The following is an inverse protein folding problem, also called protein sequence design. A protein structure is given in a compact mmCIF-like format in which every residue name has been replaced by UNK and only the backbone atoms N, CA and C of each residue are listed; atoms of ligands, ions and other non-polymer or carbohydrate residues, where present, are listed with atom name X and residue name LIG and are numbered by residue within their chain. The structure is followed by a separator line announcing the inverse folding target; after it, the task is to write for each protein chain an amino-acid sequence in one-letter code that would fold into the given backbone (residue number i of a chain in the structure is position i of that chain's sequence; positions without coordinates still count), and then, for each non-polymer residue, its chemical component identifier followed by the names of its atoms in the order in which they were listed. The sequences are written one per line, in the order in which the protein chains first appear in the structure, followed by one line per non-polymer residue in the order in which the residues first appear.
data_IF_208875334907
#
_entry.id   IF_208875334907
#
_cell.length_a   1.000
_cell.length_b   1.000
_cell.length_c   1.000
_cell.angle_alpha   90.00
_cell.angle_beta   90.00
_cell.angle_gamma   90.00
#
_symmetry.space_group_name_H-M   'P 1'
#
loop_
_entity.id
_entity.type
_entity.pdbx_description
1 polymer ?
#
# COMPACT_ATOMS: atom_id res chain seq x y z
N UNK A 1 -9.53 5.31 -0.48
CA UNK A 1 -10.08 6.26 0.38
C UNK A 1 -11.14 5.78 1.19
N UNK A 2 -10.66 5.70 3.07
CA UNK A 2 -11.89 4.83 3.45
C UNK A 2 -12.97 5.25 3.45
N UNK A 3 -14.02 4.01 3.78
CA UNK A 3 -15.41 4.74 4.10
C UNK A 3 -15.76 5.30 4.65
N UNK A 4 -17.15 5.91 5.10
CA UNK A 4 -17.85 7.16 6.23
C UNK A 4 -17.33 5.86 7.84
N UNK A 5 -17.31 7.11 8.71
CA UNK A 5 -17.03 5.79 9.77
C UNK A 5 -18.61 5.38 10.63
N UNK A 6 -18.77 4.73 11.13
CA UNK A 6 -19.95 3.99 12.03
C UNK A 6 -20.92 5.87 12.62
N UNK A 7 -21.84 5.80 12.34
CA UNK A 7 -23.19 6.66 12.51
C UNK A 7 -23.22 7.91 10.99
N UNK A 8 -22.36 7.79 9.97
CA UNK A 8 -22.71 8.56 8.71
C UNK A 8 -23.24 7.27 8.24
N UNK A 9 -24.63 7.89 6.72
CA UNK A 9 -24.45 7.43 6.14
C UNK A 9 -23.57 6.65 4.75
N UNK A 10 -23.67 5.55 4.19
CA UNK A 10 -22.99 4.91 3.48
C UNK A 10 -24.01 4.54 2.26
N UNK A 11 -23.83 5.09 0.79
CA UNK A 11 -24.46 4.33 -0.25
C UNK A 11 -23.93 3.80 -1.14
N UNK A 12 -24.36 3.08 -1.72
CA UNK A 12 -24.08 1.92 -3.33
C UNK A 12 -22.87 3.05 -4.03
N UNK A 13 -23.04 4.70 -4.00
CA UNK A 13 -22.41 5.12 -4.85
C UNK A 13 -20.79 5.12 -4.14
N UNK A 14 -20.81 5.61 -2.29
CA UNK A 14 -19.65 5.37 -1.56
C UNK A 14 -19.06 4.14 -2.13
N UNK A 15 -19.76 3.04 -2.31
CA UNK A 15 -19.35 1.23 -2.43
C UNK A 15 -18.71 1.46 -3.67
N UNK A 16 -19.20 1.66 -4.85
CA UNK A 16 -18.66 1.82 -6.34
C UNK A 16 -17.23 2.71 -6.12
N UNK A 17 -17.16 3.90 -5.68
CA UNK A 17 -16.31 4.52 -5.51
C UNK A 17 -15.08 4.31 -4.98
N UNK A 18 -15.25 3.36 -4.16
CA UNK A 18 -13.97 2.87 -3.21
C UNK A 18 -13.59 1.45 -3.51
N UNK A 19 -14.12 0.93 -4.64
CA UNK A 19 -13.63 -1.11 -4.60
C UNK A 19 -13.89 -1.13 -6.13
N UNK A 20 -14.98 -0.52 -7.08
CA UNK A 20 -15.10 -0.06 -8.15
C UNK A 20 -14.98 0.89 -9.00
N UNK A 21 -13.74 1.53 -9.77
CA UNK A 21 -13.50 2.90 -10.39
C UNK A 21 -13.86 3.00 -11.73
N UNK A 22 -15.65 2.91 -11.58
CA UNK A 22 -15.92 3.72 -12.79
C UNK A 22 -16.77 2.50 -13.59
N UNK A 23 -17.11 1.76 -13.55
CA UNK A 23 -17.59 0.84 -14.17
C UNK A 23 -19.03 0.63 -13.74
N UNK A 24 -20.21 0.87 -15.32
CA UNK A 24 -21.32 1.06 -15.47
C UNK A 24 -22.07 -0.43 -15.36
N UNK A 25 -21.03 -1.36 -15.26
CA UNK A 25 -21.77 -2.99 -15.12
C UNK A 25 -22.70 -3.17 -14.07
N UNK A 26 -23.46 -3.95 -14.22
CA UNK A 26 -24.51 -4.06 -13.04
C UNK A 26 -23.49 -5.13 -11.87
N UNK A 27 -23.61 -4.75 -10.68
CA UNK A 27 -22.98 -5.21 -9.72
C UNK A 27 -23.86 -5.34 -8.97
N UNK A 28 -23.66 -7.23 -8.39
CA UNK A 28 -24.62 -7.85 -7.38
C UNK A 28 -24.11 -7.57 -5.91
N UNK A 29 -24.77 -6.82 -5.11
CA UNK A 29 -24.56 -6.88 -3.83
C UNK A 29 -23.48 -8.38 -3.05
N UNK A 30 -23.34 -9.36 -3.47
CA UNK A 30 -22.65 -10.31 -3.25
C UNK A 30 -21.24 -9.77 -4.17
N UNK A 31 -21.30 -9.03 -5.02
CA UNK A 31 -19.50 -9.07 -5.19
C UNK A 31 -18.59 -8.32 -4.47
N UNK A 32 -19.38 -7.86 -3.57
CA UNK A 32 -18.85 -7.05 -2.28
C UNK A 32 -18.67 -7.27 -1.14
N UNK A 33 -18.80 -8.62 -0.81
CA UNK A 33 -18.53 -9.87 -0.12
C UNK A 33 -17.00 -9.95 0.57
N UNK A 34 -16.20 -10.08 1.33
CA UNK A 34 -14.89 -10.30 1.17
C UNK A 34 -14.95 -11.64 0.26
N UNK A 35 -13.26 -11.71 -0.59
CA UNK A 35 -13.85 -13.00 -1.44
C UNK A 35 -14.62 -12.83 -2.55
N UNK A 36 -15.31 -12.52 -2.52
CA UNK A 36 -15.56 -11.49 -4.18
C UNK A 36 -14.89 -11.08 -5.08
N UNK A 37 -15.57 -10.81 -6.16
CA UNK A 37 -14.94 -9.88 -6.91
C UNK A 37 -14.45 -8.67 -6.94
N UNK A 38 -14.76 -7.99 -5.76
CA UNK A 38 -15.11 -6.06 -5.61
C UNK A 38 -13.61 -6.22 -4.23
N UNK A 39 -14.21 -6.89 -3.25
CA UNK A 39 -13.53 -7.02 -2.03
C UNK A 39 -12.64 -8.06 -2.00
N UNK A 40 -11.41 -7.89 -1.86
CA UNK A 40 -10.71 -9.30 -2.06
C UNK A 40 -10.53 -9.84 -0.80
N UNK A 41 -10.61 -10.84 -0.52
CA UNK A 41 -9.13 -11.77 0.51
C UNK A 41 -8.53 -11.55 0.53
N UNK A 42 -7.53 -11.84 1.27
CA UNK A 42 -6.12 -12.13 1.88
C UNK A 42 -5.98 -12.85 1.67
N UNK A 43 -4.54 -12.85 0.51
CA UNK A 43 -4.03 -14.16 0.69
C UNK A 43 -2.91 -15.24 2.02
N UNK A 44 -3.22 -15.94 1.82
CA UNK A 44 -2.33 -16.64 3.16
C UNK A 44 -0.76 -16.30 3.36
N UNK A 45 -0.39 -15.81 2.45
CA UNK A 45 1.26 -15.62 2.71
C UNK A 45 1.29 -14.25 2.79
N UNK A 46 0.25 -13.30 2.90
CA UNK A 46 0.55 -11.75 2.99
C UNK A 46 0.37 -11.76 4.58
N UNK A 47 1.19 -11.01 5.11
CA UNK A 47 1.73 -10.61 6.03
C UNK A 47 1.18 -9.09 6.65
N UNK A 48 0.44 -8.48 5.32
CA UNK A 48 -0.03 -7.33 5.99
C UNK A 48 -1.43 -7.00 6.57
N UNK A 49 -2.46 -6.94 6.58
CA UNK A 49 -3.64 -6.30 7.58
C UNK A 49 -4.72 -6.42 6.33
N UNK A 50 -5.66 -6.86 5.98
CA UNK A 50 -6.72 -6.32 4.84
C UNK A 50 -7.14 -5.53 5.48
N UNK A 51 -7.26 -4.23 4.91
CA UNK A 51 -8.39 -2.76 5.13
C UNK A 51 -9.49 -3.06 5.50
N UNK A 52 -10.38 -4.03 4.71
CA UNK A 52 -11.45 -4.59 4.19
C UNK A 52 -12.33 -5.85 5.22
N UNK A 53 -11.02 -6.05 6.49
CA UNK A 53 -11.35 -7.49 7.36
C UNK A 53 -12.57 -7.33 7.97
N UNK A 54 -13.18 -6.35 8.57
CA UNK A 54 -14.76 -6.84 9.03
C UNK A 54 -15.91 -6.99 7.74
N UNK A 55 -15.62 -6.75 6.33
CA UNK A 55 -16.72 -7.10 5.69
C UNK A 55 -16.76 -8.73 5.59
N UNK A 56 -17.77 -9.31 5.83
CA UNK A 56 -18.35 -10.64 5.53
C UNK A 56 -18.10 -11.33 4.77
N UNK A 57 -17.30 -12.65 4.57
CA UNK A 57 -16.82 -13.70 3.56
C UNK A 57 -18.62 -14.53 3.37
N UNK A 58 -19.89 -14.52 4.24
CA UNK A 58 -20.53 -14.74 4.13
C UNK A 58 -21.79 -14.21 2.95
N UNK A 59 -22.98 -14.84 2.66
CA UNK A 59 -23.68 -14.12 2.03
C UNK A 59 -24.58 -12.64 2.03
N UNK A 60 -24.57 -12.92 3.34
CA UNK A 60 -25.88 -11.58 4.18
C UNK A 60 -24.36 -10.83 4.51
N UNK A 61 -24.33 -9.91 3.71
CA UNK A 61 -23.95 -8.45 3.97
C UNK A 61 -24.69 -7.26 4.15
N UNK A 62 -24.66 -6.24 4.95
CA UNK A 62 -25.31 -5.13 4.83
C UNK A 62 -24.04 -4.11 4.70
N UNK A 63 -25.05 -2.39 4.29
CA UNK A 63 -24.07 -1.61 4.38
C UNK A 63 -23.37 -1.34 5.48
N UNK A 64 -23.74 -1.48 6.39
CA UNK A 64 -22.92 -1.11 8.01
C UNK A 64 -21.88 -1.77 7.95
N UNK A 65 -21.40 -2.88 7.06
CA UNK A 65 -20.72 -3.94 7.36
C UNK A 65 -19.44 -3.21 6.61
N UNK A 66 -19.65 -2.03 5.96
CA UNK A 66 -18.70 -0.96 5.19
C UNK A 66 -17.96 -0.08 5.85
N UNK A 67 -18.71 -0.15 6.86
CA UNK A 67 -18.15 1.51 7.92
C UNK A 67 -16.72 1.59 8.46
N UNK A 68 -15.89 2.53 7.97
CA UNK A 68 -14.43 2.44 7.95
C UNK A 68 -13.77 1.78 7.45
N UNK A 69 -14.40 1.13 6.03
CA UNK A 69 -13.59 0.03 5.41
C UNK A 69 -12.76 0.62 4.55
N UNK A 70 -11.88 0.20 3.89
CA UNK A 70 -10.79 0.66 2.62
C UNK A 70 -10.48 -0.44 1.41
N UNK A 71 -10.39 0.04 0.58
CA UNK A 71 -9.74 -1.14 -0.70
C UNK A 71 -8.02 -1.27 -0.14
N UNK A 72 -7.71 -2.34 -0.15
CA UNK A 72 -5.82 -2.42 0.23
C UNK A 72 -5.41 -3.24 1.23
N UNK A 73 -4.33 -3.19 1.32
CA UNK A 73 -3.84 -3.97 2.36
C UNK A 73 -2.91 -3.01 3.01
N UNK A 74 -2.38 -3.52 3.96
CA UNK A 74 -1.69 -2.70 4.93
C UNK A 74 -0.36 -3.36 6.13
N UNK A 75 0.65 -3.05 6.01
CA UNK A 75 1.79 -3.53 6.70
C UNK A 75 1.92 -1.87 7.18
N UNK A 76 2.46 -2.31 9.01
CA UNK A 76 3.02 -1.07 9.88
C UNK A 76 3.82 -1.68 10.79
N UNK A 77 5.44 -1.13 10.21
CA UNK A 77 6.50 -0.90 11.01
C UNK A 77 6.27 -0.80 12.28
N UNK A 78 6.18 -1.11 13.36
CA UNK A 78 6.30 -1.11 15.08
C UNK A 78 7.05 -1.07 15.59
N UNK A 79 8.39 -1.85 14.73
CA UNK A 79 9.75 -2.04 15.48
C UNK A 79 10.68 -2.15 13.97
N UNK A 80 12.13 -1.68 14.32
CA UNK A 80 13.05 -2.01 13.56
C UNK A 80 12.63 -2.81 12.73
N UNK A 81 13.39 -3.16 11.45
CA UNK A 81 13.24 -4.00 10.36
C UNK A 81 14.43 -3.82 9.28
N UNK A 82 14.81 -4.64 8.89
CA UNK A 82 15.97 -4.70 7.73
C UNK A 82 15.23 -5.56 6.13
N UNK A 83 16.14 -4.74 5.43
CA UNK A 83 15.47 -5.22 3.79
C UNK A 83 14.44 -5.97 3.54
N UNK A 84 13.43 -4.89 3.78
CA UNK A 84 11.59 -5.35 3.49
C UNK A 84 11.67 -5.44 1.86
N UNK A 85 10.77 -6.24 1.59
CA UNK A 85 10.58 -6.55 0.44
C UNK A 85 9.28 -7.06 0.26
N UNK A 86 8.25 -5.53 -0.90
CA UNK A 86 6.93 -5.81 -0.77
C UNK A 86 6.56 -7.27 -0.89
N UNK A 87 7.27 -7.99 -1.83
CA UNK A 87 6.05 -9.49 -2.18
C UNK A 87 6.81 -10.40 -0.85
N UNK A 88 7.61 -10.16 -0.32
CA UNK A 88 7.37 -10.85 0.75
C UNK A 88 6.44 -10.48 2.01
N UNK A 89 6.27 -8.78 2.20
CA UNK A 89 4.96 -8.48 2.84
C UNK A 89 3.83 -8.99 2.53
N UNK A 90 3.34 -8.96 1.40
CA UNK A 90 1.87 -8.84 0.54
C UNK A 90 2.15 -10.34 0.23
N UNK A 91 3.01 -11.65 0.09
CA UNK A 91 2.72 -12.40 -0.37
C UNK A 91 2.56 -12.40 -2.17
N UNK A 92 1.19 -13.53 -2.04
CA UNK A 92 0.79 -13.77 -3.45
C UNK A 92 -0.10 -12.67 -4.13
N UNK A 93 -0.70 -11.41 -2.89
CA UNK A 93 -0.92 -10.30 -3.09
C UNK A 93 -0.35 -8.98 -4.01
N UNK A 94 0.69 -9.54 -3.81
CA UNK A 94 1.65 -7.97 -4.35
C UNK A 94 1.65 -8.28 -5.82
N UNK A 95 1.53 -9.33 -6.67
CA UNK A 95 0.78 -8.94 -8.04
C UNK A 95 -0.31 -8.73 -8.22
N UNK A 96 -0.85 -8.29 -7.20
CA UNK A 96 -2.26 -7.79 -7.72
C UNK A 96 -2.48 -6.10 -7.76
N UNK A 97 -3.57 -5.90 -8.39
CA UNK A 97 -3.82 -4.93 -8.90
C UNK A 97 -5.09 -4.08 -7.35
N UNK A 98 -4.33 -4.21 -6.29
CA UNK A 98 -5.09 -3.86 -4.94
C UNK A 98 -4.22 -2.51 -4.68
N UNK A 99 -4.31 -1.77 -3.89
CA UNK A 99 -3.95 -0.79 -3.10
C UNK A 99 -2.67 -1.37 -1.97
N UNK A 100 -1.45 -0.81 -1.87
CA UNK A 100 -0.83 -1.57 -0.74
C UNK A 100 0.07 -0.35 -0.01
N UNK A 101 -0.05 -0.39 1.25
CA UNK A 101 0.19 1.00 2.18
C UNK A 101 1.31 0.40 3.02
N UNK A 102 2.32 1.02 3.31
CA UNK A 102 3.40 1.11 4.09
C UNK A 102 3.63 1.73 4.99
N UNK A 103 3.02 1.67 6.68
CA UNK A 103 3.57 3.19 7.50
C UNK A 103 4.84 2.35 8.10
N UNK A 104 5.38 3.69 8.48
CA UNK A 104 6.68 3.05 9.59
C UNK A 104 6.16 3.94 10.55
N UNK A 105 6.15 3.42 11.55
CA UNK A 105 6.03 4.75 12.75
C UNK A 105 7.09 5.02 13.31
N UNK A 106 6.92 5.64 14.29
CA UNK A 106 7.89 7.09 14.65
C UNK A 106 8.40 6.57 15.56
N UNK A 107 10.14 6.82 15.64
CA UNK A 107 10.90 6.23 16.54
C UNK A 107 11.23 4.58 15.94
N UNK A 108 10.72 4.31 14.94
CA UNK A 108 11.48 2.97 14.11
C UNK A 108 12.28 2.93 13.06
N UNK A 109 12.82 2.18 12.59
CA UNK A 109 13.97 1.92 11.95
C UNK A 109 14.09 1.07 10.80
N UNK A 110 13.57 1.18 9.64
CA UNK A 110 13.42 0.55 8.27
C UNK A 110 14.92 1.01 7.65
N UNK A 111 15.68 -0.56 8.11
CA UNK A 111 17.01 -0.33 7.21
C UNK A 111 17.88 -1.59 5.82
N UNK A 112 18.73 -0.62 5.22
CA UNK A 112 18.92 -2.07 3.77
C UNK A 112 20.33 -2.02 5.09
N UNK A 113 20.71 -3.83 4.81
CA UNK A 113 22.22 -3.58 4.97
C UNK A 113 23.15 -3.50 3.68
N UNK A 114 24.25 -3.15 4.18
CA UNK A 114 25.27 -3.07 3.09
C UNK A 114 24.78 -3.32 1.73
N UNK A 115 24.85 -2.47 0.80
CA UNK A 115 24.38 -2.99 -0.33
C UNK A 115 22.94 -3.28 -0.75
N UNK A 116 22.31 -3.34 -0.09
CA UNK A 116 20.64 -3.46 0.25
C UNK A 116 19.64 -2.67 0.54
N UNK A 117 18.60 -2.91 -0.42
CA UNK A 117 18.05 -1.54 -0.28
C UNK A 117 16.92 -2.17 1.36
N UNK A 118 16.63 -0.70 1.68
CA UNK A 118 15.50 -0.67 2.82
C UNK A 118 14.31 -0.64 2.79
N UNK A 119 13.59 -1.21 1.51
CA UNK A 119 12.62 -0.74 1.30
C UNK A 119 12.38 -1.04 -0.84
N UNK A 120 12.32 -2.11 -1.12
CA UNK A 120 12.13 -3.06 -2.27
C UNK A 120 10.53 -3.47 -3.00
N UNK A 121 10.30 -2.10 -4.21
CA UNK A 121 8.88 -2.41 -4.69
C UNK A 121 9.82 -3.63 -5.83
N UNK A 122 9.57 -4.80 -6.12
CA UNK A 122 10.38 -5.43 -6.80
C UNK A 122 9.60 -5.68 -8.34
N UNK A 123 10.23 -5.91 -9.34
CA UNK A 123 9.38 -5.57 -10.51
C UNK A 123 8.52 -7.05 -10.61
N UNK A 124 7.25 -6.89 -11.35
CA UNK A 124 5.74 -7.79 -11.20
C UNK A 124 5.28 -7.13 -10.35
N UNK A 125 5.25 -6.09 -9.45
CA UNK A 125 4.69 -5.95 -8.48
C UNK A 125 3.47 -4.76 -9.15
N UNK A 126 2.11 -5.49 -8.96
CA UNK A 126 0.91 -4.78 -9.36
C UNK A 126 -0.14 -4.22 -8.69
N UNK A 127 0.01 -2.14 -8.91
CA UNK A 127 -1.21 -1.85 -7.99
C UNK A 127 -0.16 -0.76 -6.89
N UNK A 128 -1.01 0.43 -6.87
CA UNK A 128 -0.03 1.28 -6.08
C UNK A 128 0.48 1.02 -4.60
N UNK A 129 1.70 1.19 -4.03
CA UNK A 129 1.86 1.54 -3.25
C UNK A 129 2.37 2.51 -2.41
N UNK A 130 1.53 3.00 -1.23
CA UNK A 130 1.64 3.98 -0.58
C UNK A 130 3.12 3.89 0.61
N UNK A 131 3.57 4.93 1.12
CA UNK A 131 4.64 4.73 2.33
C UNK A 131 4.36 5.76 2.87
N UNK A 132 4.18 6.01 4.19
CA UNK A 132 3.95 7.06 5.55
C UNK A 132 4.77 6.54 6.17
N UNK A 133 5.97 7.31 6.08
CA UNK A 133 7.12 7.24 6.73
C UNK A 133 7.22 8.52 8.28
N UNK A 134 6.54 8.05 9.38
CA UNK A 134 7.24 8.87 10.54
C UNK A 134 8.36 8.73 11.06
N UNK A 135 9.13 7.69 11.00
CA UNK A 135 10.38 7.05 11.03
C UNK A 135 11.53 7.44 10.83
N UNK A 136 12.36 6.41 10.60
CA UNK A 136 13.34 6.55 9.60
C UNK A 136 13.50 5.37 8.28
N UNK A 137 14.22 5.42 7.21
CA UNK A 137 14.26 4.58 6.31
C UNK A 137 15.60 4.94 5.82
N UNK A 138 16.67 4.09 6.15
CA UNK A 138 17.83 4.04 5.20
C UNK A 138 18.77 2.97 5.12
N UNK A 139 19.02 3.60 3.40
CA UNK A 139 19.78 2.41 2.87
C UNK A 139 21.45 2.59 2.75
N UNK A 140 21.90 1.65 2.97
CA UNK A 140 23.09 1.50 3.60
C UNK A 140 24.24 0.68 2.23
N UNK A 141 25.08 1.60 1.47
CA UNK A 141 25.41 1.15 -0.11
C UNK A 141 24.50 0.98 -0.60
N UNK A 142 22.84 1.26 -0.58
CA UNK A 142 21.97 1.01 -1.60
C UNK A 142 20.81 2.39 -1.43
N UNK A 143 19.71 1.91 -2.04
CA UNK A 143 18.73 2.86 -1.93
C UNK A 143 17.61 2.56 -0.64
N UNK A 144 17.16 3.58 0.02
CA UNK A 144 16.42 3.33 0.86
C UNK A 144 14.81 3.35 0.68
N UNK A 145 14.68 3.88 -0.53
CA UNK A 145 13.31 2.99 -1.45
C UNK A 145 13.77 2.54 -2.53
N UNK A 146 13.67 1.32 -3.22
CA UNK A 146 13.94 1.00 -4.75
C UNK A 146 12.69 0.55 -5.27
N UNK A 147 12.74 1.20 -6.66
CA UNK A 147 11.35 0.86 -7.07
C UNK A 147 11.60 0.46 -8.58
N UNK A 148 11.54 -0.71 -8.62
CA UNK A 148 11.83 -2.00 -9.84
C UNK A 148 10.46 -2.44 -10.49
N UNK A 149 9.34 -2.00 -9.92
CA UNK A 149 7.85 -1.85 -10.77
C UNK A 149 7.62 -1.28 -11.68
N UNK A 150 6.88 -1.11 -12.09
CA UNK A 150 5.79 0.05 -13.20
C UNK A 150 5.05 0.85 -12.76
N UNK A 151 4.94 0.47 -11.86
CA UNK A 151 4.03 0.55 -10.81
C UNK A 151 3.84 2.35 -9.91
N UNK A 152 3.28 2.87 -9.71
CA UNK A 152 3.10 4.45 -9.01
C UNK A 152 3.67 3.88 -7.54
N UNK A 153 4.50 4.91 -6.79
CA UNK A 153 4.97 5.25 -5.48
C UNK A 153 4.63 6.02 -5.08
N UNK A 154 4.03 6.13 -3.93
CA UNK A 154 3.83 7.17 -3.43
C UNK A 154 4.30 7.58 -2.18
N UNK A 155 4.82 8.59 -1.83
CA UNK A 155 5.80 8.74 -0.23
C UNK A 155 5.29 10.24 0.21
N UNK A 156 4.87 9.67 1.73
CA UNK A 156 4.40 10.86 2.52
C UNK A 156 5.43 10.46 3.83
N UNK A 157 6.86 11.74 3.61
CA UNK A 157 7.74 11.51 4.40
C UNK A 157 7.18 12.75 5.69
N UNK A 158 7.48 12.32 6.42
CA UNK A 158 7.23 12.89 8.32
C UNK A 158 8.63 12.99 8.69
N UNK A 159 9.47 11.62 8.34
CA UNK A 159 10.64 11.73 9.15
C UNK A 159 11.87 11.71 8.40
N UNK A 160 12.50 10.40 8.14
CA UNK A 160 14.03 10.66 7.25
C UNK A 160 13.78 9.78 6.82
N UNK A 161 14.38 9.94 5.36
CA UNK A 161 14.71 8.82 4.27
C UNK A 161 16.21 9.59 3.49
N UNK A 162 17.02 8.38 3.53
CA UNK A 162 18.22 8.52 3.95
C UNK A 162 18.80 7.28 2.68
N UNK A 163 19.90 7.47 1.89
CA UNK A 163 20.28 6.68 0.87
C UNK A 163 21.92 6.88 0.69
N UNK A 164 22.48 6.28 1.04
CA UNK A 164 24.05 6.32 0.69
C UNK A 164 24.48 6.77 -0.74
N UNK A 165 24.03 6.34 -1.71
CA UNK A 165 24.19 6.94 -3.17
C UNK A 165 23.29 8.31 -3.17
N UNK A 166 24.42 9.65 -3.34
CA UNK A 166 22.79 10.47 -3.34
C UNK A 166 21.26 10.64 -3.46
N UNK A 167 21.00 9.94 -3.58
CA UNK A 167 19.34 9.58 -4.16
C UNK A 167 18.98 8.64 -3.12
N UNK A 168 18.64 8.79 -2.21
CA UNK A 168 17.76 7.94 -1.45
C UNK A 168 16.56 7.09 -1.77
N UNK A 169 16.36 7.62 -3.43
CA UNK A 169 15.28 6.64 -4.30
C UNK A 169 15.85 6.67 -6.01
N UNK A 170 15.21 4.89 -6.13
CA UNK A 170 15.00 4.31 -7.17
C UNK A 170 14.31 4.40 -7.84
N UNK A 171 13.60 4.67 -9.16
CA UNK A 171 13.10 4.18 -9.38
C UNK A 171 13.50 4.21 -11.23
N UNK A 172 13.26 2.96 -11.36
CA UNK A 172 13.76 1.74 -12.85
C UNK A 172 12.73 2.15 -13.91
N UNK A 173 12.72 2.73 -14.96
CA UNK A 173 11.60 2.70 -15.77
C UNK A 173 11.96 2.08 -17.12
N UNK A 174 10.88 1.17 -17.50
CA UNK A 174 10.88 0.89 -18.98
C UNK A 174 10.20 1.61 -19.85
N UNK A 175 10.09 1.83 -20.55
CA UNK A 175 8.97 2.07 -22.31
C UNK A 175 8.53 3.30 -22.56
N UNK A 176 8.06 4.42 -21.38
CA UNK A 176 7.48 5.51 -21.80
C UNK A 176 7.84 6.69 -21.21
N UNK A 177 8.50 6.75 -20.13
CA UNK A 177 9.44 7.79 -19.71
C UNK A 177 8.33 8.80 -18.44
N UNK A 178 7.38 7.81 -17.57
CA UNK A 178 6.47 8.19 -16.42
C UNK A 178 6.54 7.91 -15.66
N UNK A 179 8.14 7.94 -14.57
CA UNK A 179 7.78 8.00 -13.21
C UNK A 179 6.98 8.73 -12.78
N UNK A 180 6.39 7.74 -11.80
CA UNK A 180 5.38 8.95 -11.06
C UNK A 180 5.89 8.93 -9.48
N UNK A 181 6.90 9.48 -9.26
CA UNK A 181 7.68 9.57 -6.96
C UNK A 181 6.63 11.03 -7.20
N UNK A 182 5.63 11.03 -6.54
CA UNK A 182 4.68 12.07 -6.05
C UNK A 182 4.84 12.25 -4.44
N UNK A 183 6.12 13.40 -3.77
CA UNK A 183 6.70 13.50 -2.63
C UNK A 183 4.87 14.32 -2.23
N UNK A 184 4.73 14.26 -1.42
CA UNK A 184 3.04 15.28 -0.61
C UNK A 184 3.98 15.37 0.97
N UNK A 185 4.85 17.04 0.64
CA UNK A 185 5.19 17.90 1.92
C UNK A 185 5.84 16.97 2.98
N UNK A 186 6.83 16.94 2.96
CA UNK A 186 7.92 16.95 4.19
C UNK A 186 9.36 17.76 4.28
N UNK A 187 9.63 18.82 5.15
CA UNK A 187 11.20 19.90 4.57
C UNK A 187 12.06 18.05 4.10
N UNK A 188 12.85 18.60 3.33
CA UNK A 188 14.35 17.86 3.28
C UNK A 188 14.75 18.73 4.42
N UNK A 189 15.36 17.95 5.21
CA UNK A 189 16.89 18.20 6.25
C UNK A 189 17.77 18.42 4.97
N UNK A 190 18.87 19.10 5.52
CA UNK A 190 19.98 19.55 4.46
C UNK A 190 21.07 18.72 5.14
#
# INVERSE_FOLDING_TARGET
MALPASGNAISFADLRTEYNTGSNTAISFSDYRRGGSLVRAKASNNNGVNLSANVPTGTTISLGDFHSQEKGFKQTFTSDATNQNVATIFGDDYTVNYPKLIVVDSNVTVSGDVGTDAIKYPSGAVGTLTIINNGTITGTGAYAINNLSLETVAVTNNGSVTGTNSEGFNSTFSGDGSAKIGFIGGQGGA
#
